data_IF_210453790469
#
_entry.id   IF_210453790469
#
_cell.length_a   1.000
_cell.length_b   1.000
_cell.length_c   1.000
_cell.angle_alpha   90.00
_cell.angle_beta   90.00
_cell.angle_gamma   90.00
#
_symmetry.space_group_name_H-M   'P 1'
#
loop_
_entity.id
_entity.type
_entity.pdbx_description
1 polymer ?
#
# COMPACT_ATOMS: atom_id res chain seq x y z
N UNK A 1 -8.99 -6.77 -8.96
CA UNK A 1 -7.74 -7.59 -8.75
C UNK A 1 -8.09 -9.05 -8.53
N UNK A 2 -7.70 -9.73 -8.53
CA UNK A 2 -7.79 -11.21 -8.22
C UNK A 2 -6.55 -11.81 -7.29
N UNK A 3 -6.83 -12.38 -6.28
CA UNK A 3 -5.82 -12.91 -5.26
C UNK A 3 -5.20 -14.06 -5.77
N UNK A 4 -4.29 -14.68 -6.46
CA UNK A 4 -3.96 -15.50 -6.38
C UNK A 4 -2.84 -16.30 -5.87
N UNK A 5 -2.24 -17.33 -5.94
CA UNK A 5 -1.21 -18.33 -5.46
C UNK A 5 0.44 -17.44 -6.02
N UNK A 6 1.51 -18.19 -5.42
CA UNK A 6 2.42 -18.29 -5.81
C UNK A 6 3.05 -18.53 -7.11
N UNK A 7 1.94 -20.16 -7.08
CA UNK A 7 2.07 -21.31 -8.17
C UNK A 7 1.12 -20.16 -9.48
N UNK A 8 0.47 -19.91 -9.17
CA UNK A 8 -0.73 -18.95 -10.05
C UNK A 8 0.13 -17.89 -10.78
N UNK A 9 0.89 -17.10 -10.05
CA UNK A 9 2.03 -16.09 -9.95
C UNK A 9 2.87 -16.56 -11.30
N UNK A 10 3.53 -17.90 -10.46
CA UNK A 10 4.79 -18.21 -11.45
C UNK A 10 4.15 -18.83 -13.03
N UNK A 11 2.93 -19.25 -13.08
CA UNK A 11 2.40 -19.79 -14.59
C UNK A 11 2.00 -18.60 -15.21
N UNK A 12 1.55 -17.49 -14.61
CA UNK A 12 1.29 -16.23 -15.16
C UNK A 12 2.43 -15.60 -15.81
N UNK A 13 3.29 -15.91 -14.85
CA UNK A 13 4.81 -15.05 -15.65
C UNK A 13 5.34 -15.85 -16.52
N UNK A 14 5.52 -17.42 -16.53
CA UNK A 14 6.02 -18.28 -17.41
C UNK A 14 5.35 -17.91 -18.71
N UNK A 15 3.71 -18.11 -18.51
CA UNK A 15 3.23 -17.26 -20.25
C UNK A 15 3.64 -16.27 -21.13
N UNK A 16 3.61 -14.95 -20.09
CA UNK A 16 4.26 -13.54 -20.73
C UNK A 16 5.98 -13.73 -21.01
N UNK A 17 6.79 -14.57 -20.03
CA UNK A 17 8.07 -15.01 -20.07
C UNK A 17 8.80 -16.41 -20.12
N UNK A 18 8.79 -16.94 -21.38
CA UNK A 18 8.52 -17.98 -21.19
C UNK A 18 10.40 -18.59 -21.06
N UNK A 19 10.18 -19.17 -20.00
CA UNK A 19 11.61 -19.95 -19.15
C UNK A 19 12.15 -19.11 -17.97
N UNK A 20 11.32 -17.80 -17.80
CA UNK A 20 11.39 -16.76 -16.79
C UNK A 20 10.49 -16.52 -15.47
N UNK A 21 9.66 -17.37 -15.63
CA UNK A 21 8.58 -17.54 -14.88
C UNK A 21 8.58 -17.64 -13.35
N UNK A 22 9.54 -19.01 -13.17
CA UNK A 22 9.94 -18.69 -11.44
C UNK A 22 10.92 -17.82 -11.35
N UNK A 23 11.65 -17.27 -11.93
CA UNK A 23 13.07 -16.74 -11.51
C UNK A 23 12.36 -15.15 -11.40
N UNK A 24 11.19 -14.66 -11.89
CA UNK A 24 10.76 -13.50 -12.02
C UNK A 24 9.55 -13.79 -10.69
N UNK A 25 8.79 -14.71 -10.93
CA UNK A 25 7.96 -14.81 -9.36
C UNK A 25 8.79 -14.82 -7.93
N UNK A 26 10.18 -15.46 -7.60
CA UNK A 26 10.88 -15.35 -6.80
C UNK A 26 11.06 -14.09 -6.44
N UNK A 27 11.69 -13.31 -7.49
CA UNK A 27 12.42 -12.12 -7.29
C UNK A 27 11.36 -11.34 -6.69
N UNK A 28 10.16 -10.94 -7.30
CA UNK A 28 9.18 -10.57 -6.75
C UNK A 28 8.76 -10.29 -5.42
N UNK A 29 8.29 -11.41 -5.10
CA UNK A 29 8.15 -12.03 -3.65
C UNK A 29 9.36 -11.75 -2.73
N UNK A 30 10.92 -11.95 -3.20
CA UNK A 30 11.76 -11.54 -1.95
C UNK A 30 12.28 -10.08 -1.83
N UNK A 31 11.93 -9.29 -3.10
CA UNK A 31 11.73 -8.19 -3.03
C UNK A 31 11.25 -7.35 -2.48
N UNK A 32 9.65 -7.54 -2.88
CA UNK A 32 8.56 -7.40 -1.84
C UNK A 32 8.76 -7.55 0.04
N UNK A 33 8.97 -8.46 -0.22
CA UNK A 33 9.38 -9.15 1.90
C UNK A 33 10.11 -8.10 2.08
N UNK A 34 10.88 -7.78 1.19
CA UNK A 34 12.66 -7.30 1.78
C UNK A 34 12.47 -5.88 2.11
N UNK A 35 11.65 -5.03 0.91
CA UNK A 35 11.52 -4.14 0.91
C UNK A 35 10.12 -3.38 2.26
N UNK A 36 8.95 -4.34 1.88
CA UNK A 36 7.87 -4.48 3.10
C UNK A 36 8.64 -4.04 4.73
N UNK A 37 9.50 -5.14 4.72
CA UNK A 37 9.84 -5.12 6.12
C UNK A 37 10.83 -4.03 6.41
N UNK A 38 11.60 -3.73 5.39
CA UNK A 38 12.51 -2.48 5.79
C UNK A 38 11.76 -1.51 6.36
N UNK A 39 10.59 -0.80 5.53
CA UNK A 39 9.65 0.84 5.33
C UNK A 39 8.67 -0.14 6.83
N UNK A 40 8.37 -0.76 7.19
CA UNK A 40 7.56 -1.04 8.54
C UNK A 40 8.28 -1.12 9.84
N UNK A 41 9.28 -1.83 9.67
CA UNK A 41 10.23 -1.38 10.60
C UNK A 41 10.47 -0.02 10.89
N UNK A 42 10.92 0.63 10.23
CA UNK A 42 10.96 1.97 9.86
C UNK A 42 10.12 3.14 10.30
N UNK A 43 8.44 2.86 9.61
CA UNK A 43 7.43 3.50 10.12
C UNK A 43 7.51 3.11 11.47
N UNK A 44 7.29 2.16 12.10
CA UNK A 44 7.25 1.79 13.61
C UNK A 44 7.95 2.75 14.40
N UNK A 45 9.16 3.10 14.04
CA UNK A 45 10.01 4.41 14.93
C UNK A 45 9.21 5.50 14.69
N UNK A 46 8.19 5.18 13.82
CA UNK A 46 7.70 6.77 13.80
C UNK A 46 5.95 6.84 13.90
N UNK A 47 5.95 5.92 14.89
CA UNK A 47 4.92 5.47 15.77
C UNK A 47 3.63 4.85 14.16
N UNK A 48 4.33 4.60 13.29
CA UNK A 48 2.94 4.59 12.36
C UNK A 48 2.81 2.19 11.74
N UNK A 49 2.08 1.73 11.87
CA UNK A 49 2.53 0.82 11.46
C UNK A 49 2.04 0.38 9.89
N UNK A 50 2.51 -0.39 9.48
CA UNK A 50 2.00 -0.47 7.78
C UNK A 50 1.45 -2.00 8.20
N UNK A 51 0.08 -1.94 7.37
CA UNK A 51 -0.63 -3.14 7.76
C UNK A 51 -0.70 -3.96 6.57
N UNK A 52 -0.27 -3.58 5.59
CA UNK A 52 -0.23 -4.40 4.33
C UNK A 52 0.43 -3.41 3.42
N UNK A 53 0.73 -3.07 1.73
CA UNK A 53 1.27 -2.45 0.77
C UNK A 53 1.15 -3.25 -0.41
N UNK A 54 0.82 -2.16 -1.47
CA UNK A 54 1.21 -2.87 -2.74
C UNK A 54 2.11 -2.35 -3.46
N UNK A 55 3.19 -3.30 -4.28
CA UNK A 55 4.49 -2.70 -5.33
C UNK A 55 3.92 -3.53 -6.73
N UNK A 56 4.20 -2.54 -7.11
CA UNK A 56 4.65 -3.32 -8.43
C UNK A 56 5.87 -2.50 -9.03
N UNK A 57 6.31 -4.05 -10.24
CA UNK A 57 7.22 -4.34 -10.59
C UNK A 57 7.13 -4.28 -12.13
N UNK A 58 8.30 -3.71 -12.97
CA UNK A 58 8.22 -3.90 -14.36
C UNK A 58 9.82 -4.51 -14.66
N UNK A 59 10.24 -4.29 -15.93
CA UNK A 59 11.91 -5.15 -16.36
C UNK A 59 12.28 -3.64 -16.80
N UNK A 60 13.09 -3.38 -16.46
CA UNK A 60 14.34 -2.15 -17.24
C UNK A 60 14.76 -3.53 -18.76
N UNK A 61 15.38 -2.61 -19.90
CA UNK A 61 16.37 -2.78 -20.62
C UNK A 61 17.22 -4.10 -20.64
N UNK A 62 17.66 -4.16 -19.22
CA UNK A 62 18.40 -5.77 -19.21
C UNK A 62 17.75 -7.03 -18.72
N UNK A 63 16.27 -6.74 -18.65
CA UNK A 63 15.11 -8.01 -18.01
C UNK A 63 15.07 -8.54 -16.60
N UNK A 64 15.89 -6.77 -16.21
CA UNK A 64 15.94 -7.24 -14.44
C UNK A 64 14.78 -6.56 -14.06
N UNK A 65 14.37 -7.05 -12.51
CA UNK A 65 12.78 -6.76 -12.33
C UNK A 65 13.47 -5.45 -11.41
N UNK A 66 12.82 -4.28 -11.76
CA UNK A 66 13.21 -3.15 -11.33
C UNK A 66 11.78 -2.59 -10.41
N UNK A 67 11.67 -2.08 -9.43
CA UNK A 67 10.47 -1.37 -8.66
C UNK A 67 10.20 -0.02 -9.52
N UNK A 68 8.32 -0.16 -9.81
CA UNK A 68 7.64 0.78 -10.74
C UNK A 68 7.07 1.48 -9.58
N UNK A 69 5.95 2.34 -10.26
CA UNK A 69 5.02 2.73 -10.04
C UNK A 69 5.62 3.91 -8.16
N UNK A 70 4.09 4.49 -7.63
CA UNK A 70 4.57 5.03 -6.31
C UNK A 70 4.75 3.57 -5.13
N UNK A 71 5.44 3.67 -4.25
CA UNK A 71 5.63 3.26 -2.65
C UNK A 71 5.72 3.19 -1.86
N UNK A 72 4.38 2.89 -0.61
CA UNK A 72 4.27 3.36 0.21
C UNK A 72 3.80 4.70 1.06
N UNK A 73 2.95 4.65 0.05
CA UNK A 73 1.91 5.84 0.05
C UNK A 73 0.60 5.66 0.97
N UNK A 74 0.17 7.03 1.25
CA UNK A 74 -1.75 6.22 1.83
C UNK A 74 -2.54 5.47 1.21
N UNK A 75 -2.48 5.63 -0.45
CA UNK A 75 -3.32 5.37 -1.35
C UNK A 75 -3.05 3.62 -1.83
N UNK A 76 -1.65 3.37 -1.50
CA UNK A 76 -1.10 1.94 -1.93
C UNK A 76 -1.08 1.13 -0.45
N UNK A 77 -1.24 1.98 0.44
CA UNK A 77 -0.73 1.12 1.69
C UNK A 77 -1.58 1.64 3.09
N UNK A 78 -2.36 0.45 3.90
CA UNK A 78 -2.92 0.70 4.89
C UNK A 78 -2.03 1.55 5.99
N UNK A 79 -2.02 2.59 6.83
CA UNK A 79 -1.05 2.76 7.77
C UNK A 79 -2.14 3.05 8.82
N UNK A 80 -1.83 2.63 9.95
CA UNK A 80 -2.45 2.56 11.35
C UNK A 80 -1.39 3.28 12.54
N UNK A 81 -1.92 4.05 13.41
CA UNK A 81 -1.29 4.83 14.24
C UNK A 81 -1.08 3.42 15.09
N UNK A 82 0.06 3.74 15.66
CA UNK A 82 0.68 2.96 16.84
C UNK A 82 -0.27 3.03 17.73
N UNK A 83 -0.49 4.24 17.80
CA UNK A 83 -1.39 4.58 19.41
C UNK A 83 -3.07 4.04 18.76
N UNK A 84 -3.89 3.32 20.16
CA UNK A 84 -4.65 2.80 19.73
C UNK A 84 -4.93 1.54 18.88
N UNK A 85 -3.25 1.01 18.27
CA UNK A 85 -4.19 -0.41 17.98
C UNK A 85 -4.24 -1.01 19.10
N UNK A 86 -5.07 -2.49 18.10
CA UNK A 86 -5.35 -3.23 19.28
C UNK A 86 -5.87 -4.37 17.99
N UNK A 87 -5.82 -6.06 18.26
CA UNK A 87 -5.81 -6.90 17.14
C UNK A 87 -7.31 -7.30 18.02
N UNK A 88 -8.16 -8.16 16.85
CA UNK A 88 -9.48 -8.12 16.74
C UNK A 88 -10.47 -7.18 16.65
N UNK A 89 -10.08 -6.19 16.20
CA UNK A 89 -11.14 -4.92 15.70
C UNK A 89 -10.60 -4.36 14.52
N UNK A 90 -11.41 -3.04 14.27
CA UNK A 90 -10.94 -2.16 13.09
C UNK A 90 -10.15 -1.39 13.52
N UNK A 91 -8.99 -0.63 12.78
CA UNK A 91 -8.20 0.05 13.38
C UNK A 91 -8.28 1.43 12.95
N UNK A 92 -7.54 2.32 13.56
CA UNK A 92 -7.67 3.79 13.27
C UNK A 92 -6.78 3.81 11.83
N UNK A 93 -6.79 4.47 10.98
CA UNK A 93 -5.99 4.84 9.71
C UNK A 93 -6.02 6.15 9.58
N UNK A 94 -4.63 6.39 8.82
CA UNK A 94 -4.48 7.39 8.46
C UNK A 94 -4.52 7.50 6.56
N UNK A 95 -5.72 6.28 6.38
CA UNK A 95 -5.55 6.04 4.58
C UNK A 95 -7.73 6.86 4.38
N UNK A 96 -7.80 6.43 3.39
CA UNK A 96 -9.20 6.90 2.72
C UNK A 96 -10.49 6.35 3.57
N UNK A 97 -10.29 5.75 4.72
CA UNK A 97 -11.52 5.36 5.47
C UNK A 97 -12.16 6.23 5.56
N UNK A 98 -11.96 7.81 6.12
CA UNK A 98 -13.18 8.94 5.72
C UNK A 98 -13.72 9.00 4.56
N UNK A 99 -13.36 8.93 3.53
CA UNK A 99 -14.20 8.56 2.32
C UNK A 99 -14.62 7.44 2.01
N UNK A 100 -14.55 6.70 2.28
CA UNK A 100 -15.03 4.82 2.86
C UNK A 100 -16.44 5.27 3.07
N UNK A 101 -15.88 5.58 4.51
CA UNK A 101 -17.11 5.46 5.54
C UNK A 101 -18.44 6.16 5.03
N UNK A 102 -17.71 7.71 4.36
CA UNK A 102 -18.72 8.57 4.08
C UNK A 102 -19.78 7.84 2.90
N UNK A 103 -19.10 6.68 1.87
CA UNK A 103 -19.46 6.67 0.54
C UNK A 103 -20.45 5.60 0.93
N UNK A 104 -20.18 4.78 2.17
CA UNK A 104 -20.50 3.83 2.64
C UNK A 104 -22.00 4.46 3.27
N UNK A 105 -22.09 5.25 3.71
CA UNK A 105 -22.96 5.91 4.38
C UNK A 105 -24.22 6.57 3.65
N UNK A 106 -24.13 6.69 2.06
CA UNK A 106 -24.46 7.63 1.31
C UNK A 106 -24.27 6.69 0.16
N UNK A 107 -24.66 5.54 0.23
CA UNK A 107 -24.82 4.86 -1.21
C UNK A 107 -25.54 5.64 -2.59
N UNK A 108 -25.79 6.84 -2.10
CA UNK A 108 -26.75 7.15 -3.33
C UNK A 108 -26.36 8.75 -4.16
N UNK A 109 -24.96 8.73 -2.96
CA UNK A 109 -24.41 9.61 -3.59
C UNK A 109 -23.68 9.92 -5.29
N UNK A 110 -23.43 11.10 -6.03
CA UNK A 110 -22.97 11.60 -7.02
C UNK A 110 -21.44 11.20 -6.94
N UNK A 111 -20.72 10.66 -5.97
CA UNK A 111 -19.05 10.41 -5.21
C UNK A 111 -18.69 11.82 -5.48
N UNK A 112 -19.58 13.25 -5.30
CA UNK A 112 -18.84 14.43 -4.72
C UNK A 112 -19.15 14.34 -3.28
N UNK A 113 -17.18 14.93 -2.67
CA UNK A 113 -17.57 14.24 -1.13
C UNK A 113 -17.60 15.99 -0.31
N UNK A 114 -18.31 16.41 0.70
CA UNK A 114 -18.12 17.11 1.50
C UNK A 114 -17.19 17.87 1.63
N UNK A 115 -16.78 18.99 1.52
CA UNK A 115 -15.94 19.79 2.07
C UNK A 115 -14.99 19.13 3.33
N UNK A 116 -15.56 18.76 4.89
CA UNK A 116 -15.17 18.67 5.32
C UNK A 116 -14.43 17.24 5.43
N UNK A 117 -14.95 16.07 4.64
CA UNK A 117 -14.60 14.53 4.40
C UNK A 117 -13.28 14.59 3.26
N UNK A 118 -13.32 16.24 2.32
CA UNK A 118 -11.58 16.31 1.93
C UNK A 118 -10.89 16.83 3.03
N UNK A 119 -11.07 17.74 3.80
CA UNK A 119 -10.39 18.73 4.46
C UNK A 119 -9.61 17.08 5.44
N UNK A 120 -10.28 16.75 6.27
CA UNK A 120 -10.10 15.57 6.80
C UNK A 120 -9.16 14.10 6.40
N UNK A 121 -9.58 13.99 5.07
CA UNK A 121 -8.69 13.38 4.35
C UNK A 121 -7.06 13.44 3.95
N UNK A 122 -6.92 15.10 3.49
CA UNK A 122 -6.08 15.54 3.11
C UNK A 122 -5.04 15.52 4.40
N UNK A 123 -5.18 16.22 5.81
CA UNK A 123 -4.68 16.01 6.96
C UNK A 123 -3.37 15.25 7.13
N UNK A 124 -4.79 13.99 7.20
CA UNK A 124 -4.65 12.36 7.19
C UNK A 124 -3.24 11.96 6.46
N UNK A 125 -3.31 12.54 4.99
CA UNK A 125 -2.19 12.19 4.19
C UNK A 125 -0.92 13.12 4.60
N UNK A 126 -1.15 14.33 4.95
CA UNK A 126 -0.26 15.58 5.72
C UNK A 126 0.44 15.16 6.74
N UNK A 127 -0.01 14.54 7.76
CA UNK A 127 0.20 13.99 9.24
C UNK A 127 1.04 12.74 8.94
N UNK A 128 0.93 11.55 8.10
CA UNK A 128 1.59 10.38 7.49
C UNK A 128 2.94 11.14 6.99
N UNK A 129 2.97 12.06 5.82
CA UNK A 129 3.92 12.36 5.51
C UNK A 129 4.94 12.61 6.38
N UNK A 130 4.66 14.02 7.59
CA UNK A 130 5.05 14.52 8.12
C UNK A 130 5.52 13.63 9.33
N UNK A 131 5.21 13.00 9.66
CA UNK A 131 5.24 11.76 10.51
C UNK A 131 6.76 10.66 9.77
N UNK A 132 6.66 10.46 8.81
CA UNK A 132 7.29 9.18 7.88
C UNK A 132 8.78 10.20 7.15
N UNK A 133 8.29 11.26 6.96
CA UNK A 133 9.83 12.05 6.60
C UNK A 133 10.49 12.77 7.69
N UNK A 134 9.42 13.36 8.71
CA UNK A 134 10.02 14.49 9.32
C UNK A 134 10.37 15.70 8.69
N UNK A 135 9.90 15.83 7.60
CA UNK A 135 9.71 17.37 6.58
C UNK A 135 8.69 17.71 7.13
N UNK A 136 8.30 19.36 6.79
CA UNK A 136 6.97 19.67 6.92
C UNK A 136 6.49 19.70 5.32
N UNK A 137 4.98 19.32 5.46
CA UNK A 137 4.33 19.82 4.17
C UNK A 137 4.32 21.00 2.98
#
# INVERSE_FOLDING_TARGET
>A
DENVSFEATVEILEKSYPGKGREYAEKIRDYTLALYKKCAEYALTKNIIIADTKFEFGLNENGEVVLGDEMLTPDSSRFWPLEGYKPGQSQPSFDKQYVRDWLKAHPDSDFLLPDDVIEKTVDKYVEAYELLSGEKF
#
